data_IF_322635534603
#
_entry.id   IF_322635534603
#
_cell.length_a   1.000
_cell.length_b   1.000
_cell.length_c   1.000
_cell.angle_alpha   90.00
_cell.angle_beta   90.00
_cell.angle_gamma   90.00
#
_symmetry.space_group_name_H-M   'P 1'
#
loop_
_entity.id
_entity.type
_entity.pdbx_description
1 polymer ?
#
# COMPACT_ATOMS: atom_id res chain seq x y z
N UNK A 1 18.45 11.92 -4.22
CA UNK A 1 18.22 13.66 -4.98
C UNK A 1 17.10 13.71 -4.06
N UNK A 2 17.28 15.12 -3.65
CA UNK A 2 15.95 15.94 -3.83
C UNK A 2 15.04 16.00 -4.74
N UNK A 3 13.67 15.51 -4.67
CA UNK A 3 12.31 15.98 -5.21
C UNK A 3 12.31 17.63 -5.39
N UNK A 4 12.24 17.83 -6.69
CA UNK A 4 11.78 19.44 -6.62
C UNK A 4 10.45 19.27 -6.57
N UNK A 5 9.90 20.19 -5.96
CA UNK A 5 8.31 20.21 -5.74
C UNK A 5 8.03 20.41 -6.98
N UNK A 6 6.42 20.53 -7.21
CA UNK A 6 5.20 20.73 -8.59
C UNK A 6 5.30 22.41 -8.14
N UNK A 7 5.67 22.88 -8.88
CA UNK A 7 5.58 24.14 -9.50
C UNK A 7 4.06 24.47 -9.18
N UNK A 8 2.73 23.95 -8.48
CA UNK A 8 1.30 24.16 -8.41
C UNK A 8 1.05 24.81 -7.65
N UNK A 9 -0.27 26.16 -8.24
CA UNK A 9 -0.49 26.87 -7.25
C UNK A 9 -1.63 26.34 -5.99
N UNK A 10 -1.61 27.31 -4.98
CA UNK A 10 -2.30 26.81 -3.95
C UNK A 10 -3.96 25.82 -4.37
N UNK A 11 -4.51 26.62 -5.14
CA UNK A 11 -6.18 26.18 -5.76
C UNK A 11 -5.78 25.06 -6.70
N UNK A 12 -4.23 24.83 -7.55
CA UNK A 12 -4.73 23.50 -8.59
C UNK A 12 -4.01 22.56 -7.29
N UNK A 13 -3.00 22.97 -6.29
CA UNK A 13 -2.69 21.54 -5.33
C UNK A 13 -3.71 21.29 -4.78
N UNK A 14 -5.02 22.11 -4.23
CA UNK A 14 -5.92 21.61 -3.32
C UNK A 14 -6.50 20.57 -3.96
N UNK A 15 -7.08 20.99 -5.86
CA UNK A 15 -7.79 20.67 -6.64
C UNK A 15 -7.42 18.75 -7.07
N UNK A 16 -6.12 18.90 -7.11
CA UNK A 16 -5.31 17.73 -7.12
C UNK A 16 -5.72 16.69 -6.27
N UNK A 17 -5.60 17.22 -5.00
CA UNK A 17 -5.28 16.19 -3.68
C UNK A 17 -6.97 16.00 -3.34
N UNK A 18 -7.83 16.69 -3.83
CA UNK A 18 -9.16 16.47 -3.62
C UNK A 18 -9.57 15.14 -4.57
N UNK A 19 -9.07 15.07 -5.41
CA UNK A 19 -9.43 14.22 -6.69
C UNK A 19 -8.29 12.89 -6.32
N UNK A 20 -7.42 12.88 -5.93
CA UNK A 20 -6.45 11.99 -5.23
C UNK A 20 -7.28 11.43 -3.96
N UNK A 21 -8.12 12.12 -2.84
CA UNK A 21 -8.85 11.52 -2.36
C UNK A 21 -10.03 10.53 -3.15
N UNK A 22 -11.05 11.25 -3.84
CA UNK A 22 -12.04 10.50 -4.38
C UNK A 22 -11.19 9.41 -5.07
N UNK A 23 -10.38 9.18 -5.79
CA UNK A 23 -9.99 7.96 -6.61
C UNK A 23 -9.41 6.95 -6.22
N UNK A 24 -8.63 6.72 -5.01
CA UNK A 24 -8.36 5.98 -3.81
C UNK A 24 -9.74 5.72 -2.97
N UNK A 25 -10.71 6.01 -3.17
CA UNK A 25 -12.51 6.07 -2.26
C UNK A 25 -12.66 6.39 -0.89
N UNK A 26 -11.67 7.79 -0.67
CA UNK A 26 -11.61 8.46 0.59
C UNK A 26 -12.70 9.31 0.94
N UNK A 27 -13.96 9.27 0.10
CA UNK A 27 -14.98 9.74 -0.08
C UNK A 27 -15.58 8.98 -0.12
N UNK A 28 -16.79 9.29 1.13
CA UNK A 28 -17.94 8.07 1.40
C UNK A 28 -19.24 8.60 0.54
N UNK A 29 -19.45 7.74 -0.12
CA UNK A 29 -20.64 7.84 -1.32
C UNK A 29 -20.04 8.40 -2.88
N UNK A 30 -18.59 8.01 -2.84
CA UNK A 30 -17.83 8.56 -3.87
C UNK A 30 -17.26 6.75 -4.18
N UNK A 31 -17.37 6.69 -5.33
CA UNK A 31 -16.52 5.12 -5.54
C UNK A 31 -15.16 5.62 -6.08
N UNK A 32 -13.93 4.78 -5.52
CA UNK A 32 -12.84 4.75 -6.19
C UNK A 32 -12.78 4.62 -7.56
N UNK A 33 -11.86 5.34 -8.34
CA UNK A 33 -11.70 5.63 -9.66
C UNK A 33 -11.88 4.32 -10.35
N UNK A 34 -11.47 3.13 -9.89
CA UNK A 34 -11.93 1.95 -10.78
C UNK A 34 -12.59 0.98 -10.22
N UNK A 35 -13.50 1.54 -9.24
CA UNK A 35 -14.91 0.67 -9.16
C UNK A 35 -16.36 1.32 -9.73
N UNK A 36 -17.06 0.33 -9.83
CA UNK A 36 -18.89 1.12 -10.65
C UNK A 36 -19.37 1.82 -9.32
N UNK A 37 -19.19 1.23 -7.91
CA UNK A 37 -20.06 1.24 -7.14
C UNK A 37 -19.17 1.52 -6.43
N UNK A 38 -19.56 2.40 -4.97
CA UNK A 38 -18.65 1.87 -3.71
C UNK A 38 -17.88 0.77 -3.06
N UNK A 39 -17.20 0.73 -2.64
CA UNK A 39 -16.72 -0.65 -2.24
C UNK A 39 -17.22 -1.05 -0.82
N UNK A 40 -17.65 -2.01 -1.03
CA UNK A 40 -18.58 -2.90 -0.06
C UNK A 40 -17.49 -3.92 0.78
N UNK A 41 -17.02 -4.65 0.96
CA UNK A 41 -15.77 -5.03 1.34
C UNK A 41 -14.50 -4.96 1.12
N UNK A 42 -13.51 -5.47 1.66
CA UNK A 42 -12.20 -5.09 2.57
C UNK A 42 -11.24 -5.75 0.88
N UNK A 43 -11.34 -6.74 0.34
CA UNK A 43 -11.52 -6.87 -0.93
C UNK A 43 -11.63 -5.91 -2.20
N UNK A 44 -12.89 -5.26 -2.14
CA UNK A 44 -13.53 -4.00 -2.84
C UNK A 44 -11.90 -2.86 -3.04
N UNK A 45 -11.87 -2.77 -1.58
CA UNK A 45 -10.95 -1.11 -0.95
C UNK A 45 -9.85 -1.76 -1.78
N UNK A 46 -9.08 -3.11 -1.74
CA UNK A 46 -7.72 -3.58 -2.21
C UNK A 46 -7.63 -3.71 -3.45
N UNK A 47 -8.71 -4.71 -4.26
CA UNK A 47 -8.78 -4.27 -5.73
C UNK A 47 -8.28 -2.98 -6.32
N UNK A 48 -9.54 -2.16 -5.47
CA UNK A 48 -9.56 -0.52 -6.22
C UNK A 48 -8.18 0.22 -5.97
N UNK A 49 -7.39 -0.31 -5.22
CA UNK A 49 -6.05 0.38 -5.12
C UNK A 49 -5.02 -0.12 -5.66
N UNK A 50 -4.96 -1.41 -6.13
CA UNK A 50 -4.14 -2.63 -6.33
C UNK A 50 -3.06 -3.25 -5.86
N UNK A 51 -2.59 -1.98 -4.93
CA UNK A 51 -1.77 -2.71 -3.59
C UNK A 51 -1.45 -1.05 -2.68
N UNK A 52 -1.76 -1.98 -1.90
CA UNK A 52 -1.12 -0.56 -0.52
C UNK A 52 0.03 -1.62 0.28
N UNK A 53 0.75 -0.68 1.23
CA UNK A 53 1.83 -1.04 1.81
C UNK A 53 1.48 -1.49 3.10
N UNK A 54 1.95 -2.35 3.42
CA UNK A 54 1.69 -2.95 4.64
C UNK A 54 2.47 -3.58 5.38
N UNK A 55 4.21 -3.07 5.60
CA UNK A 55 5.41 -3.31 6.31
C UNK A 55 4.97 -3.15 7.92
N UNK A 56 4.04 -2.41 8.19
CA UNK A 56 3.09 -2.51 9.51
C UNK A 56 1.41 -3.08 8.50
N UNK A 57 1.10 -4.01 9.23
CA UNK A 57 -0.34 -4.79 9.06
C UNK A 57 -1.30 -4.34 9.79
N UNK A 58 -1.12 -3.46 11.14
CA UNK A 58 -2.35 -3.11 11.92
C UNK A 58 -2.45 -1.13 11.01
N UNK A 59 -1.71 -0.90 10.49
CA UNK A 59 -1.43 0.31 10.25
C UNK A 59 -2.70 0.30 8.46
N UNK A 60 -1.81 -0.85 7.76
CA UNK A 60 -2.76 -0.92 6.45
C UNK A 60 -4.19 -1.18 6.71
N UNK A 61 -4.09 -2.21 7.84
CA UNK A 61 -6.16 -2.76 8.05
C UNK A 61 -6.82 -1.57 8.33
N UNK A 62 -5.96 0.00 9.24
CA UNK A 62 -6.35 0.90 9.08
C UNK A 62 -7.11 1.47 7.70
N UNK A 63 -5.68 1.28 7.00
CA UNK A 63 -5.96 2.06 5.65
C UNK A 63 -7.26 1.60 4.77
N UNK A 64 -7.58 0.19 5.25
CA UNK A 64 -8.73 -0.33 4.49
C UNK A 64 -9.99 0.03 5.10
N UNK A 65 -9.79 -0.16 6.57
CA UNK A 65 -11.21 0.54 7.46
C UNK A 65 -11.36 2.31 7.42
N UNK A 66 -10.81 2.89 7.12
CA UNK A 66 -10.72 4.50 6.61
C UNK A 66 -11.25 4.69 5.00
N UNK A 67 -11.59 3.60 3.72
CA UNK A 67 -11.93 3.81 3.27
C UNK A 67 -12.96 2.48 3.07
N UNK A 68 -13.55 2.09 4.11
CA UNK A 68 -14.66 1.46 4.37
C UNK A 68 -15.41 1.71 5.98
N UNK A 69 -16.01 2.77 5.93
CA UNK A 69 -16.41 3.33 6.87
C UNK A 69 -17.59 1.96 7.57
N UNK A 70 -17.75 1.91 8.73
CA UNK A 70 -18.30 0.67 9.78
C UNK A 70 -18.09 -0.61 9.29
N UNK A 71 -16.86 -0.87 8.60
CA UNK A 71 -16.24 -2.19 8.43
C UNK A 71 -15.53 -2.34 10.32
N UNK A 72 -15.04 -3.36 10.65
CA UNK A 72 -14.33 -3.68 11.77
C UNK A 72 -13.15 -4.45 11.31
N UNK A 73 -11.86 -4.46 12.36
CA UNK A 73 -11.10 -5.02 12.22
C UNK A 73 -10.94 -6.90 11.70
N UNK A 74 -12.10 -7.27 12.20
CA UNK A 74 -12.39 -8.53 11.85
C UNK A 74 -12.94 -8.96 10.77
N UNK A 75 -13.87 -8.00 9.75
CA UNK A 75 -13.69 -8.09 8.62
C UNK A 75 -12.38 -8.22 7.39
N UNK A 76 -11.38 -7.10 8.04
CA UNK A 76 -9.88 -7.28 7.57
C UNK A 76 -9.42 -8.72 7.24
N UNK A 77 -9.42 -9.26 8.51
CA UNK A 77 -8.71 -10.46 9.44
C UNK A 77 -9.66 -11.77 8.45
N UNK A 78 -10.54 -11.65 8.27
CA UNK A 78 -11.40 -12.78 7.53
C UNK A 78 -11.28 -12.79 5.76
N UNK A 79 -11.04 -11.35 5.05
CA UNK A 79 -10.70 -11.01 3.78
C UNK A 79 -8.66 -12.02 4.11
N UNK A 80 -8.37 -11.69 4.93
CA UNK A 80 -6.82 -12.38 4.71
C UNK A 80 -7.66 -13.78 5.12
N UNK A 81 -7.63 -14.27 5.35
CA UNK A 81 -8.29 -15.99 6.48
C UNK A 81 -8.70 -16.70 4.68
N UNK A 82 -9.76 -16.03 4.01
CA UNK A 82 -10.17 -16.38 3.04
C UNK A 82 -9.50 -16.51 1.37
N UNK A 83 -8.48 -15.54 1.57
CA UNK A 83 -7.29 -15.53 0.54
C UNK A 83 -8.03 -14.71 -0.64
N UNK A 84 -9.07 -13.83 -0.23
CA UNK A 84 -9.80 -12.47 -1.19
C UNK A 84 -8.48 -11.19 -1.21
N UNK A 85 -8.32 -11.51 0.14
CA UNK A 85 -7.02 -9.97 0.19
C UNK A 85 -5.45 -10.79 0.92
N UNK A 86 -4.66 -10.65 0.04
CA UNK A 86 -2.53 -11.37 1.07
C UNK A 86 -2.23 -10.43 0.93
N UNK A 87 -1.04 -10.40 1.59
CA UNK A 87 -0.02 -10.07 2.15
C UNK A 87 1.31 -10.44 1.40
N UNK A 88 2.14 -9.72 0.55
CA UNK A 88 3.05 -10.29 -0.38
C UNK A 88 4.39 -9.36 -0.23
N UNK A 89 5.74 -9.65 -0.41
CA UNK A 89 6.90 -8.99 -0.79
C UNK A 89 6.39 -8.37 -2.57
N UNK A 90 6.49 -6.67 -2.14
CA UNK A 90 6.12 -6.49 -3.94
C UNK A 90 7.05 -5.68 -4.42
N UNK A 91 6.34 -4.31 -4.31
CA UNK A 91 7.54 -2.93 -4.73
C UNK A 91 8.05 -2.64 -3.87
N UNK A 92 9.21 -2.26 -4.05
CA UNK A 92 10.13 -1.27 -3.27
C UNK A 92 11.11 -1.93 -2.13
N UNK A 93 10.66 -3.56 -1.83
CA UNK A 93 11.07 -4.24 -1.10
C UNK A 93 10.49 -4.23 0.23
N UNK A 94 9.16 -3.92 0.64
CA UNK A 94 7.81 -3.97 1.36
C UNK A 94 7.23 -4.68 1.01
N UNK A 95 6.53 -5.21 2.16
CA UNK A 95 4.74 -6.10 2.55
C UNK A 95 4.01 -5.27 2.10
N UNK A 96 3.06 -5.97 0.88
CA UNK A 96 2.23 -5.09 0.88
C UNK A 96 0.93 -5.91 0.91
N UNK A 97 -0.55 -5.31 1.15
CA UNK A 97 -1.53 -5.74 0.38
C UNK A 97 -1.99 -5.76 -0.43
N UNK A 98 -2.74 -7.13 -1.26
CA UNK A 98 -2.68 -7.02 -2.65
C UNK A 98 -3.99 -7.60 -2.89
N UNK A 99 -4.74 -7.85 -3.88
CA UNK A 99 -5.40 -8.40 -4.77
C UNK A 99 -4.60 -9.46 -5.21
N UNK A 100 -5.40 -10.76 -4.62
CA UNK A 100 -4.48 -11.63 -5.09
C UNK A 100 -4.36 -12.31 -6.57
N UNK A 101 -5.19 -11.77 -7.53
CA UNK A 101 -5.03 -11.77 -9.11
C UNK A 101 -4.01 -10.88 -9.43
N UNK A 102 -3.30 -10.02 -8.77
CA UNK A 102 -2.08 -9.12 -9.31
C UNK A 102 -0.87 -9.64 -8.86
N UNK A 103 -0.70 -10.82 -8.18
CA UNK A 103 0.17 -11.82 -7.51
C UNK A 103 1.64 -11.88 -8.67
N UNK A 104 0.98 -12.77 -9.67
CA UNK A 104 1.89 -12.97 -10.21
C UNK A 104 2.47 -11.79 -11.92
N UNK A 105 1.60 -10.61 -12.24
CA UNK A 105 1.98 -9.97 -12.50
C UNK A 105 2.78 -8.47 -11.68
N UNK A 106 2.65 -8.55 -10.34
CA UNK A 106 3.56 -8.10 -9.35
C UNK A 106 4.96 -8.31 -9.65
N UNK A 107 5.14 -9.38 -9.03
CA UNK A 107 6.10 -10.61 -8.97
C UNK A 107 6.69 -10.21 -10.75
N UNK A 108 6.14 -10.51 -11.71
CA UNK A 108 7.46 -10.59 -13.00
C UNK A 108 7.57 -8.75 -13.49
N UNK A 109 7.16 -7.93 -12.87
CA UNK A 109 7.89 -6.27 -13.06
C UNK A 109 8.89 -6.25 -11.94
N UNK A 110 8.58 -6.72 -10.39
CA UNK A 110 9.33 -6.39 -9.31
C UNK A 110 10.56 -7.27 -8.87
N UNK A 111 10.30 -8.35 -9.46
CA UNK A 111 10.85 -9.49 -8.47
C UNK A 111 12.56 -9.66 -9.10
N UNK A 112 12.55 -9.45 -9.90
CA UNK A 112 14.32 -9.35 -10.62
C UNK A 112 15.07 -8.10 -10.18
N UNK A 113 14.46 -6.82 -9.96
CA UNK A 113 14.94 -6.01 -9.18
C UNK A 113 14.85 -6.11 -7.71
N UNK A 114 14.33 -6.68 -7.11
CA UNK A 114 14.33 -6.60 -5.75
C UNK A 114 15.37 -7.93 -5.44
N UNK A 115 15.48 -8.76 -6.18
CA UNK A 115 16.38 -9.92 -6.09
C UNK A 115 17.56 -9.48 -6.53
N UNK A 116 18.29 -8.54 -7.46
CA UNK A 116 19.10 -7.60 -7.98
C UNK A 116 20.35 -6.89 -6.71
N UNK A 117 19.05 -6.10 -5.62
CA UNK A 117 19.14 -5.52 -4.63
C UNK A 117 19.85 -5.93 -3.54
N UNK A 118 19.15 -7.48 -3.56
CA UNK A 118 19.38 -8.37 -2.05
C UNK A 118 20.74 -8.88 -2.88
N UNK A 119 22.00 -9.10 -3.95
CA UNK A 119 22.58 -9.96 -4.20
C UNK A 119 23.88 -9.75 -3.45
N UNK A 120 24.37 -8.42 -3.12
CA UNK A 120 25.61 -7.87 -2.16
C UNK A 120 24.89 -8.88 -0.73
N UNK A 121 23.48 -8.73 -0.25
CA UNK A 121 23.33 -9.71 1.08
C UNK A 121 23.57 -10.99 0.88
N UNK A 122 22.98 -11.79 -0.31
CA UNK A 122 22.95 -13.15 -0.53
C UNK A 122 24.33 -13.26 -0.55
N UNK A 123 25.03 -13.03 -0.97
CA UNK A 123 26.34 -13.33 -1.05
C UNK A 123 27.28 -13.10 0.03
N UNK A 124 27.45 -11.99 0.87
CA UNK A 124 27.93 -12.20 2.22
C UNK A 124 27.42 -13.30 3.52
N UNK A 125 26.33 -13.82 3.09
CA UNK A 125 25.64 -14.80 3.51
C UNK A 125 25.42 -15.66 3.02
N UNK A 126 26.36 -16.11 2.10
CA UNK A 126 26.35 -17.57 1.13
C UNK A 126 24.83 -17.96 0.67
N UNK A 127 23.95 -17.24 0.47
CA UNK A 127 22.94 -17.61 -0.16
C UNK A 127 22.61 -18.15 -1.55
N UNK A 128 22.87 -19.10 -2.54
CA UNK A 128 22.68 -19.68 -3.57
C UNK A 128 21.53 -19.72 -4.26
N UNK A 129 21.01 -20.10 -5.56
CA UNK A 129 20.52 -19.81 -6.31
C UNK A 129 19.59 -21.47 -6.28
N UNK A 130 20.48 -22.44 -6.13
CA UNK A 130 20.30 -24.10 -5.46
C UNK A 130 19.99 -23.84 -3.85
N UNK A 131 20.37 -23.94 -3.40
CA UNK A 131 19.56 -23.47 -1.99
C UNK A 131 18.44 -22.75 -2.11
N UNK A 132 18.09 -21.35 -2.87
CA UNK A 132 16.92 -20.75 -2.61
C UNK A 132 15.74 -22.16 -3.59
N UNK A 133 16.07 -22.72 -4.79
CA UNK A 133 15.55 -23.85 -5.17
C UNK A 133 14.79 -24.69 -4.71
N UNK A 134 16.11 -25.64 -3.77
CA UNK A 134 15.39 -26.33 -3.00
C UNK A 134 14.80 -26.06 -1.77
N UNK A 135 14.88 -24.98 -1.19
CA UNK A 135 14.24 -23.94 -0.11
C UNK A 135 12.46 -23.68 -0.55
N UNK A 136 12.65 -23.07 -2.01
CA UNK A 136 11.42 -23.11 -2.53
C UNK A 136 10.25 -24.61 -2.23
N UNK A 137 10.69 -25.79 -3.03
CA UNK A 137 10.25 -26.75 -2.89
C UNK A 137 9.86 -26.99 -1.06
N UNK A 138 10.85 -27.13 0.04
CA UNK A 138 10.44 -27.29 0.94
C UNK A 138 9.37 -26.12 1.73
N UNK A 139 9.26 -25.11 1.37
CA UNK A 139 7.94 -24.21 1.65
C UNK A 139 7.12 -24.31 0.78
N UNK A 140 7.48 -24.44 -0.11
CA UNK A 140 5.71 -25.09 -1.13
C UNK A 140 4.81 -26.09 -0.23
N UNK A 141 5.61 -27.19 0.21
CA UNK A 141 4.81 -28.45 1.04
C UNK A 141 5.17 -28.03 2.62
N UNK A 142 5.69 -27.13 3.55
CA UNK A 142 4.98 -26.89 4.44
C UNK A 142 4.06 -25.51 4.59
N UNK A 143 3.69 -25.19 3.88
CA UNK A 143 2.82 -23.83 3.70
C UNK A 143 1.47 -24.63 2.95
N UNK A 144 1.49 -25.61 2.28
CA UNK A 144 0.10 -26.26 2.01
C UNK A 144 -1.04 -26.74 2.62
N UNK A 145 -2.11 -26.48 2.96
CA UNK A 145 -3.26 -26.39 3.81
C UNK A 145 -3.38 -25.57 4.84
N UNK A 146 -3.01 -25.95 5.61
CA UNK A 146 -3.31 -24.85 6.61
C UNK A 146 -2.39 -23.88 6.87
N UNK A 147 -1.13 -23.63 6.27
CA UNK A 147 -0.12 -22.74 6.17
C UNK A 147 1.06 -23.02 7.21
N UNK A 148 1.69 -22.35 7.26
CA UNK A 148 3.27 -22.39 8.33
C UNK A 148 3.18 -21.00 9.00
N UNK A 149 3.42 -20.93 10.44
CA UNK A 149 3.67 -19.74 10.94
C UNK A 149 5.45 -19.59 10.88
N UNK A 150 6.11 -18.15 10.68
CA UNK A 150 7.37 -18.20 10.71
C UNK A 150 8.52 -19.06 11.30
N UNK A 151 8.28 -19.45 12.57
CA UNK A 151 9.04 -20.10 13.20
C UNK A 151 9.26 -21.66 12.73
N UNK A 152 7.54 -22.24 12.01
CA UNK A 152 8.06 -23.51 11.32
C UNK A 152 8.50 -23.68 10.18
N UNK A 153 8.25 -22.27 9.23
CA UNK A 153 9.13 -22.19 8.34
C UNK A 153 10.45 -21.88 8.24
N UNK A 154 10.91 -21.67 9.27
CA UNK A 154 12.50 -21.44 9.22
C UNK A 154 13.01 -22.90 10.17
N UNK A 155 12.22 -23.89 10.77
CA UNK A 155 12.75 -24.80 11.29
C UNK A 155 12.68 -25.75 10.45
N UNK A 156 11.99 -25.48 8.92
CA UNK A 156 11.84 -26.42 8.06
C UNK A 156 12.78 -25.86 7.20
N UNK A 157 13.72 -25.07 7.30
CA UNK A 157 14.53 -24.05 6.29
C UNK A 157 15.80 -25.56 7.02
N UNK A 158 15.86 -25.13 8.33
CA UNK A 158 16.53 -25.49 9.31
C UNK A 158 17.18 -27.24 9.06
N UNK A 159 15.56 -27.68 9.20
CA UNK A 159 15.83 -29.65 8.96
C UNK A 159 16.16 -29.71 7.61
N UNK A 160 16.25 -29.24 6.45
CA UNK A 160 16.64 -29.08 4.78
C UNK A 160 18.57 -28.63 4.76
N UNK A 161 18.55 -28.46 6.04
CA UNK A 161 19.98 -28.30 6.09
C UNK A 161 20.56 -26.80 5.76
N UNK A 162 19.54 -25.70 5.69
CA UNK A 162 20.27 -24.39 5.46
C UNK A 162 19.99 -23.84 6.85
N UNK A 163 21.52 -22.86 7.62
CA UNK A 163 21.71 -22.08 8.54
C UNK A 163 20.15 -20.85 8.50
N UNK A 164 19.76 -20.59 9.40
CA UNK A 164 18.39 -19.15 9.56
C UNK A 164 19.38 -18.08 10.69
N UNK A 165 20.56 -18.40 11.03
CA UNK A 165 21.14 -17.52 12.20
C UNK A 165 20.90 -16.08 11.58
N UNK A 166 21.10 -15.23 12.81
CA UNK A 166 20.78 -13.68 12.43
C UNK A 166 19.54 -13.38 11.51
N UNK A 167 20.41 -12.15 10.16
CA UNK A 167 19.07 -12.22 9.30
C UNK A 167 18.94 -13.08 8.65
N UNK A 168 19.61 -14.30 8.21
CA UNK A 168 19.56 -14.68 7.37
C UNK A 168 18.36 -15.62 6.91
N UNK A 169 17.71 -15.94 7.57
CA UNK A 169 16.50 -16.82 7.86
C UNK A 169 15.28 -16.06 7.31
N UNK A 170 15.57 -14.71 7.49
CA UNK A 170 14.29 -13.41 6.52
C UNK A 170 14.90 -13.18 5.23
N UNK A 171 16.01 -13.73 5.32
CA UNK A 171 16.73 -13.19 3.25
C UNK A 171 16.22 -14.57 3.01
N UNK A 172 16.37 -15.70 3.28
CA UNK A 172 15.76 -17.07 3.00
C UNK A 172 14.00 -16.97 2.62
N UNK A 173 13.19 -16.63 3.40
CA UNK A 173 12.15 -16.42 3.08
C UNK A 173 12.00 -15.09 2.39
N UNK A 174 12.21 -14.16 2.24
CA UNK A 174 12.08 -13.20 1.32
C UNK A 174 12.33 -13.76 -0.25
N UNK A 175 13.75 -14.61 -0.72
CA UNK A 175 13.78 -14.92 -0.98
C UNK A 175 13.39 -15.64 -2.59
N UNK A 176 12.24 -17.24 -1.39
CA UNK A 176 11.05 -17.90 -1.54
C UNK A 176 10.28 -17.16 -2.18
N UNK A 177 9.67 -16.05 -1.55
CA UNK A 177 8.58 -15.47 -1.64
C UNK A 177 8.93 -14.74 -3.06
N UNK A 178 9.62 -14.06 -3.63
CA UNK A 178 10.34 -13.45 -4.32
C UNK A 178 9.64 -14.46 -6.03
N UNK A 179 9.90 -15.87 -5.36
CA UNK A 179 9.83 -16.72 -6.69
C UNK A 179 8.19 -17.33 -6.80
N UNK A 180 7.48 -16.50 -5.61
CA UNK A 180 6.04 -16.65 -5.80
C UNK A 180 5.65 -17.96 -5.48
N UNK A 181 6.33 -18.91 -4.52
CA UNK A 181 5.71 -19.62 -4.28
C UNK A 181 5.23 -19.86 -2.56
N UNK A 182 5.19 -18.31 -1.96
CA UNK A 182 4.56 -18.12 -0.63
C UNK A 182 4.13 -16.75 -0.14
N UNK A 183 3.28 -16.75 0.20
CA UNK A 183 2.64 -15.65 0.46
C UNK A 183 2.28 -15.35 1.89
N UNK A 184 1.76 -14.01 2.24
CA UNK A 184 1.04 -14.55 3.59
C UNK A 184 -0.07 -14.13 3.55
N UNK A 185 -1.27 -15.03 4.31
CA UNK A 185 -2.56 -15.43 4.58
C UNK A 185 -3.67 -14.82 5.82
N UNK A 186 -3.74 -16.15 6.25
CA UNK A 186 -4.35 -15.73 7.50
C UNK A 186 -3.98 -15.54 9.05
N UNK A 187 -4.30 -14.72 10.15
CA UNK A 187 -3.54 -14.13 10.95
C UNK A 187 -3.48 -15.60 11.80
N UNK A 188 -1.81 -16.06 12.11
CA UNK A 188 -1.52 -16.58 13.45
C UNK A 188 -2.41 -16.91 14.73
N UNK A 189 -2.77 -18.09 14.75
CA UNK A 189 -3.93 -17.69 16.14
C UNK A 189 -2.84 -16.93 17.41
N UNK A 190 -3.65 -16.26 18.10
CA UNK A 190 -3.63 -15.58 18.84
C UNK A 190 -3.06 -14.16 19.02
N UNK A 191 -2.18 -13.75 17.42
CA UNK A 191 -1.97 -12.58 17.26
C UNK A 191 -2.51 -11.81 16.58
N UNK A 192 -2.63 -10.55 16.32
CA UNK A 192 -3.17 -9.43 15.40
C UNK A 192 -1.83 -9.04 14.46
N UNK A 193 -0.59 -9.42 14.89
CA UNK A 193 0.29 -8.73 14.03
C UNK A 193 0.90 -9.89 12.95
N UNK A 194 0.89 -10.98 13.68
CA UNK A 194 1.86 -12.23 12.86
C UNK A 194 0.03 -13.11 11.86
N UNK A 195 0.79 -13.57 10.81
CA UNK A 195 0.46 -14.12 9.60
C UNK A 195 1.39 -15.57 9.28
N UNK A 196 -0.14 -16.51 8.92
CA UNK A 196 0.77 -17.52 8.27
C UNK A 196 1.23 -17.43 7.01
N UNK A 197 1.73 -18.57 6.58
CA UNK A 197 2.63 -18.42 5.73
C UNK A 197 1.63 -19.87 4.51
N UNK A 198 1.29 -19.57 3.46
CA UNK A 198 0.88 -20.22 2.54
C UNK A 198 0.73 -20.50 1.13
N UNK A 199 1.33 -21.48 0.97
CA UNK A 199 1.43 -21.80 -0.47
C UNK A 199 0.78 -21.33 -1.37
N UNK A 200 1.39 -20.49 -2.46
CA UNK A 200 0.80 -19.65 -3.41
C UNK A 200 -0.16 -20.44 -4.49
N UNK A 201 0.44 -21.72 -4.65
CA UNK A 201 -0.31 -22.20 -5.94
C UNK A 201 -1.38 -23.00 -5.27
N UNK A 202 -1.66 -23.41 -4.00
CA UNK A 202 -2.85 -23.86 -3.64
C UNK A 202 -3.90 -23.15 -2.96
N UNK A 203 -3.08 -21.61 -2.41
CA UNK A 203 -4.49 -20.82 -2.12
C UNK A 203 -4.84 -19.59 -2.77
N UNK A 204 -3.71 -18.74 -3.72
CA UNK A 204 -4.52 -18.56 -4.94
C UNK A 204 -5.31 -19.21 -5.84
N UNK A 205 -6.00 -17.79 -5.98
CA UNK A 205 -7.16 -18.22 -7.01
C UNK A 205 -6.40 -18.77 -8.58
N UNK A 206 -7.24 -19.66 -9.00
CA UNK A 206 -6.55 -20.02 -10.39
C UNK A 206 -7.06 -18.40 -11.21
N UNK A 207 -5.76 -17.98 -11.75
CA UNK A 207 -5.78 -16.90 -12.74
C UNK A 207 -5.46 -17.45 -13.97
N UNK A 208 -5.93 -17.07 -15.23
CA UNK A 208 -5.42 -17.37 -16.31
C UNK A 208 -4.03 -17.33 -16.48
N UNK A 209 -3.83 -17.32 -18.14
CA UNK A 209 -2.30 -17.03 -18.30
C UNK A 209 -2.06 -15.63 -17.73
N UNK A 210 -0.77 -15.69 -17.02
CA UNK A 210 -0.23 -14.01 -16.84
C UNK A 210 0.35 -13.61 -18.29
N UNK A 211 -0.07 -12.31 -18.32
CA UNK A 211 0.26 -11.50 -19.25
C UNK A 211 1.86 -11.42 -19.40
N UNK A 212 2.62 -10.99 -20.57
CA UNK A 212 4.40 -11.21 -20.04
C UNK A 212 4.40 -10.06 -19.75
N UNK A 213 5.89 -9.54 -19.42
CA UNK A 213 6.27 -8.52 -18.45
C UNK A 213 5.98 -7.28 -18.73
N UNK A 214 5.65 -7.30 -20.09
CA UNK A 214 5.34 -5.72 -20.67
C UNK A 214 3.86 -5.54 -20.53
N UNK A 215 2.77 -6.85 -20.83
CA UNK A 215 1.33 -6.53 -20.04
C UNK A 215 1.48 -6.40 -18.69
N UNK A 216 2.14 -7.14 -17.83
CA UNK A 216 1.62 -6.93 -16.57
C UNK A 216 2.59 -5.61 -16.06
N UNK A 217 3.38 -5.43 -16.67
CA UNK A 217 3.49 -3.82 -16.79
C UNK A 217 2.64 -2.54 -17.11
N UNK A 218 2.07 -2.77 -18.14
CA UNK A 218 1.00 -1.61 -18.66
C UNK A 218 -0.23 -2.04 -17.73
N UNK A 219 -0.39 -3.24 -17.26
CA UNK A 219 -1.88 -3.15 -16.15
C UNK A 219 -1.39 -2.32 -14.88
N UNK A 220 -0.22 -3.25 -14.05
CA UNK A 220 0.06 -2.08 -12.85
C UNK A 220 0.09 -0.79 -12.84
N UNK A 221 0.81 0.14 -14.24
CA UNK A 221 0.58 0.93 -14.27
C UNK A 221 -0.58 2.29 -15.08
N UNK A 222 -1.42 1.42 -15.67
CA UNK A 222 -2.94 1.32 -15.60
C UNK A 222 -3.56 1.70 -14.05
N UNK A 223 -3.66 0.57 -13.55
CA UNK A 223 -3.79 0.48 -12.08
C UNK A 223 -3.37 1.40 -11.11
N UNK A 224 -2.36 2.72 -11.42
CA UNK A 224 -1.88 2.91 -10.48
C UNK A 224 -2.27 4.60 -11.02
N UNK A 225 -2.54 4.92 -11.92
CA UNK A 225 -2.95 6.07 -13.10
C UNK A 225 -4.92 5.98 -12.37
N UNK A 226 -4.81 5.31 -12.26
CA UNK A 226 -6.90 4.80 -12.45
C UNK A 226 -7.01 5.02 -10.99
N UNK A 227 -6.16 4.49 -9.70
CA UNK A 227 -6.33 4.52 -8.57
C UNK A 227 -5.52 5.72 -7.45
N UNK A 228 -4.55 6.47 -7.99
CA UNK A 228 -3.91 7.08 -7.71
C UNK A 228 -4.05 8.38 -8.21
N UNK A 229 -4.18 8.40 -9.47
CA UNK A 229 -4.34 9.82 -10.46
C UNK A 229 -5.29 11.21 -9.75
N UNK A 230 -4.98 12.05 -9.99
CA UNK A 230 -3.89 12.93 -11.02
C UNK A 230 -2.54 12.81 -10.37
N UNK A 231 -1.37 11.84 -10.93
CA UNK A 231 -0.18 11.81 -10.38
C UNK A 231 0.71 11.73 -11.69
N UNK A 232 1.92 11.52 -11.44
CA UNK A 232 3.17 11.89 -13.09
C UNK A 232 3.66 10.94 -12.95
N UNK A 233 4.23 10.46 -14.13
CA UNK A 233 4.80 9.51 -14.27
C UNK A 233 6.16 9.06 -13.60
N UNK A 234 6.69 9.87 -12.96
CA UNK A 234 7.82 10.10 -11.58
C UNK A 234 7.36 9.62 -10.78
N UNK A 235 6.04 9.71 -10.29
CA UNK A 235 5.07 9.15 -8.81
C UNK A 235 4.90 7.41 -9.16
N UNK A 236 4.22 7.49 -10.45
CA UNK A 236 4.57 5.63 -10.56
C UNK A 236 5.20 4.93 -10.59
N UNK A 237 6.33 5.49 -10.83
CA UNK A 237 7.68 4.72 -11.19
C UNK A 237 8.36 4.75 -9.22
N UNK A 238 8.27 5.72 -8.83
CA UNK A 238 8.72 5.21 -7.41
C UNK A 238 8.04 4.37 -6.59
N UNK A 239 6.32 4.84 -6.68
CA UNK A 239 5.34 3.60 -6.39
C UNK A 239 5.92 1.78 -6.83
N UNK A 240 5.89 1.69 -8.20
CA UNK A 240 6.62 0.24 -8.32
C UNK A 240 7.65 0.00 -8.00
N UNK A 241 8.84 1.08 -7.57
CA UNK A 241 10.06 0.76 -7.44
C UNK A 241 11.40 1.01 -9.03
N UNK A 242 10.25 0.83 -9.30
CA UNK A 242 11.47 1.07 -11.42
C UNK A 242 11.83 2.22 -11.24
N UNK A 243 12.56 2.10 -12.33
CA UNK A 243 13.30 2.94 -13.51
C UNK A 243 12.25 3.95 -14.13
N UNK A 244 13.08 5.12 -14.59
CA UNK A 244 11.89 5.60 -14.82
C UNK A 244 11.40 5.59 -16.46
N UNK A 245 12.31 4.76 -17.24
CA UNK A 245 12.17 4.60 -18.80
C UNK A 245 10.85 3.51 -18.92
N UNK A 246 10.99 2.52 -18.39
CA UNK A 246 10.21 1.54 -19.17
C UNK A 246 8.70 1.46 -18.36
N UNK A 247 8.29 2.89 -17.21
CA UNK A 247 7.19 3.02 -16.98
C UNK A 247 7.11 4.43 -18.01
N UNK A 248 7.83 5.39 -17.94
CA UNK A 248 7.40 6.29 -19.34
C UNK A 248 6.63 5.56 -20.81
N UNK A 249 7.55 4.31 -21.43
CA UNK A 249 7.24 3.74 -22.60
C UNK A 249 5.71 2.77 -21.68
N UNK A 250 5.69 2.58 -21.33
CA UNK A 250 3.93 1.96 -20.54
C UNK A 250 3.20 3.19 -20.86
N UNK A 251 3.25 3.85 -20.14
CA UNK A 251 2.47 4.98 -20.00
C UNK A 251 1.66 6.20 -21.61
N UNK A 252 2.96 5.94 -22.23
CA UNK A 252 3.17 6.10 -23.83
C UNK A 252 1.93 4.89 -24.83
N UNK A 253 2.36 3.68 -24.19
CA UNK A 253 1.41 2.98 -24.72
C UNK A 253 -0.17 2.61 -24.20
N UNK A 254 -0.69 3.39 -22.78
CA UNK A 254 -1.90 3.77 -22.86
C UNK A 254 -2.63 4.75 -23.32
N UNK A 255 -1.90 5.74 -23.84
CA UNK A 255 -2.61 6.85 -24.78
C UNK A 255 -3.06 6.01 -25.55
N UNK A 256 -4.73 6.49 -26.00
CA UNK A 256 -5.37 7.25 -24.92
C UNK A 256 -6.50 7.57 -24.35
N UNK A 257 -6.17 6.13 -23.19
CA UNK A 257 -7.23 5.20 -22.43
C UNK A 257 -7.00 6.38 -21.48
N UNK A 258 -5.70 7.17 -20.42
CA UNK A 258 -5.69 8.09 -19.67
C UNK A 258 -5.44 9.51 -20.16
N UNK A 259 -6.11 10.00 -19.13
CA UNK A 259 -6.65 11.75 -19.24
C UNK A 259 -5.22 12.77 -18.98
N UNK A 260 -4.81 13.65 -19.62
CA UNK A 260 -3.81 14.59 -19.35
C UNK A 260 -4.05 15.67 -18.85
N UNK A 261 -3.45 16.54 -18.00
CA UNK A 261 -3.17 17.84 -17.66
C UNK A 261 -1.83 18.14 -16.90
N UNK A 262 -1.85 19.66 -18.52
CA UNK A 262 -0.82 19.99 -17.81
C UNK A 262 -0.56 21.36 -16.53
N UNK A 263 0.03 21.19 -15.63
CA UNK A 263 -0.04 21.61 -14.23
C UNK A 263 0.78 22.43 -13.76
N UNK A 264 1.55 23.21 -13.42
CA UNK A 264 3.27 23.97 -12.80
C UNK A 264 3.92 23.57 -13.43
N UNK A 265 3.97 23.20 -15.00
CA UNK A 265 5.34 22.64 -15.54
C UNK A 265 5.42 21.16 -15.72
N UNK A 266 4.38 20.35 -14.98
CA UNK A 266 4.45 18.35 -15.09
C UNK A 266 3.26 17.90 -15.71
N UNK A 267 2.96 17.01 -15.88
CA UNK A 267 2.45 16.43 -17.21
C UNK A 267 1.59 15.45 -15.64
N UNK A 268 0.32 15.40 -15.59
CA UNK A 268 -0.41 14.56 -14.53
C UNK A 268 -1.38 13.79 -15.29
N UNK A 269 -1.17 12.17 -14.66
CA UNK A 269 -2.10 11.63 -15.60
C UNK A 269 -3.32 11.08 -14.88
N UNK A 270 -4.72 10.65 -14.72
CA UNK A 270 -5.90 10.20 -14.46
C UNK A 270 -6.41 9.55 -15.24
N UNK A 271 -7.58 8.39 -14.54
CA UNK A 271 -8.72 7.97 -15.52
C UNK A 271 -9.57 8.81 -15.70
N UNK A 272 -9.86 8.35 -17.22
CA UNK A 272 -11.24 9.74 -17.91
C UNK A 272 -12.36 10.16 -16.87
N UNK A 273 -13.06 8.87 -16.05
CA UNK A 273 -14.11 9.03 -14.95
C UNK A 273 -13.92 9.68 -13.65
N UNK A 274 -12.92 10.73 -13.81
CA UNK A 274 -12.29 12.12 -13.38
C UNK A 274 -12.10 13.20 -14.02
N UNK A 275 -12.71 12.99 -15.43
CA UNK A 275 -12.32 14.47 -16.25
C UNK A 275 -13.96 15.58 -15.98
N UNK A 276 -15.21 14.93 -15.31
CA UNK A 276 -16.10 15.64 -15.16
C UNK A 276 -15.83 16.14 -13.61
N UNK A 277 -14.55 15.51 -12.58
CA UNK A 277 -14.55 15.93 -11.58
C UNK A 277 -13.27 16.99 -11.39
N UNK A 278 -12.77 16.91 -12.35
CA UNK A 278 -11.65 18.06 -12.67
C UNK A 278 -12.21 19.64 -12.22
N UNK A 279 -13.29 20.10 -12.86
CA UNK A 279 -13.80 21.27 -12.55
C UNK A 279 -14.36 21.43 -11.22
N UNK A 280 -15.02 20.65 -10.68
CA UNK A 280 -15.53 20.60 -9.00
C UNK A 280 -14.83 19.27 -8.38
N UNK A 281 -14.07 19.35 -8.21
CA UNK A 281 -12.91 18.33 -6.84
C UNK A 281 -13.90 18.14 -5.60
N UNK A 282 -14.24 17.33 -5.61
CA UNK A 282 -15.42 16.79 -4.83
C UNK A 282 -14.19 16.65 -3.13
N UNK A 283 -14.92 16.43 -2.18
CA UNK A 283 -14.00 16.12 -0.46
C UNK A 283 -13.10 17.81 0.33
N UNK A 284 -14.18 19.10 -0.39
CA UNK A 284 -13.59 20.38 0.12
C UNK A 284 -13.58 20.07 1.88
N UNK A 285 -14.60 19.81 2.60
CA UNK A 285 -15.17 19.81 3.79
C UNK A 285 -14.52 18.30 4.54
N UNK A 286 -14.40 17.46 3.98
CA UNK A 286 -13.55 16.13 4.23
C UNK A 286 -12.46 15.95 5.48
N UNK A 287 -12.90 15.13 6.43
CA UNK A 287 -12.29 15.27 7.87
C UNK A 287 -11.76 13.57 7.76
N UNK A 288 -10.01 13.51 7.39
CA UNK A 288 -10.06 12.22 7.92
C UNK A 288 -8.81 11.62 8.83
N UNK A 289 -8.64 10.75 9.07
CA UNK A 289 -7.56 10.54 10.39
C UNK A 289 -6.92 9.05 9.48
N UNK A 290 -6.04 9.70 9.09
CA UNK A 290 -5.00 8.30 8.46
C UNK A 290 -4.32 7.77 9.08
N UNK A 291 -4.08 6.09 8.88
CA UNK A 291 -2.94 5.73 8.99
C UNK A 291 -1.62 6.43 8.81
N UNK A 292 -0.26 5.59 9.75
CA UNK A 292 1.16 5.67 8.52
C UNK A 292 1.11 4.87 7.95
N UNK A 293 1.84 5.43 7.14
CA UNK A 293 2.29 4.78 5.71
C UNK A 293 0.94 4.93 4.45
N UNK A 294 -0.05 5.45 5.05
CA UNK A 294 -1.27 5.78 3.86
C UNK A 294 -0.90 6.06 2.39
N UNK A 295 -1.73 5.72 1.62
CA UNK A 295 -1.31 5.43 -0.08
C UNK A 295 -1.63 6.93 -0.39
N UNK A 296 -2.49 7.73 0.24
CA UNK A 296 -2.56 8.96 0.22
C UNK A 296 -1.74 9.79 0.00
N UNK A 297 -0.20 9.74 1.11
CA UNK A 297 0.85 9.92 1.20
C UNK A 297 1.77 9.30 0.35
N UNK A 298 2.01 7.86 0.62
CA UNK A 298 2.86 7.17 0.53
C UNK A 298 3.11 6.32 -1.03
N UNK A 299 1.91 7.00 -1.86
CA UNK A 299 1.39 6.30 -3.51
C UNK A 299 2.06 7.40 -4.18
N UNK A 300 2.79 8.48 -3.48
CA UNK A 300 3.21 9.46 -4.61
C UNK A 300 5.20 9.61 -4.24
N UNK A 301 5.83 9.95 -5.24
CA UNK A 301 7.27 10.22 -4.90
C UNK A 301 7.33 11.81 -4.52
N UNK A 302 6.40 12.76 -5.20
CA UNK A 302 6.22 14.73 -4.53
C UNK A 302 4.97 14.46 -4.07
N UNK A 303 5.51 14.55 -2.50
CA UNK A 303 3.96 14.36 -1.48
C UNK A 303 3.84 16.08 -1.39
N UNK A 304 4.35 17.08 -2.03
CA UNK A 304 3.85 18.61 -1.49
C UNK A 304 2.66 18.85 -1.86
N UNK A 305 1.59 18.02 -2.55
CA UNK A 305 0.43 18.47 -3.23
C UNK A 305 -0.34 18.08 -1.77
N UNK A 306 -0.28 16.95 -1.23
CA UNK A 306 -1.04 16.99 0.27
C UNK A 306 -0.66 17.21 1.36
N UNK A 307 1.20 16.99 1.83
CA UNK A 307 1.85 17.65 3.17
C UNK A 307 2.63 18.58 2.47
N UNK A 308 2.60 19.84 3.22
CA UNK A 308 3.42 21.56 2.96
C UNK A 308 4.99 20.70 3.17
N UNK A 309 6.06 21.14 2.54
CA UNK A 309 6.87 21.31 2.91
C UNK A 309 7.92 21.26 4.07
N UNK A 310 7.57 22.32 4.54
CA UNK A 310 8.01 22.62 6.47
C UNK A 310 7.34 21.73 6.99
N UNK A 311 6.16 20.66 7.21
CA UNK A 311 5.87 19.43 8.05
C UNK A 311 6.32 18.31 7.53
N UNK A 312 6.85 17.93 6.12
CA UNK A 312 7.58 16.79 5.97
C UNK A 312 8.37 16.15 6.76
N UNK A 313 9.13 16.84 8.26
CA UNK A 313 10.07 16.46 8.57
C UNK A 313 9.35 15.90 10.33
N UNK A 314 8.24 16.43 10.52
CA UNK A 314 7.12 16.00 11.30
C UNK A 314 6.35 14.83 11.09
N UNK A 315 5.95 14.63 10.12
CA UNK A 315 5.68 13.11 9.37
C UNK A 315 6.38 12.08 9.52
N UNK A 316 7.74 12.34 8.46
CA UNK A 316 8.52 11.55 8.30
C UNK A 316 9.70 11.59 9.36
N UNK A 317 9.48 11.94 10.81
CA UNK A 317 10.73 11.89 11.28
C UNK A 317 11.89 10.99 11.46
N UNK A 318 13.00 11.56 10.82
CA UNK A 318 14.67 11.20 10.98
C UNK A 318 14.71 10.49 9.04
N UNK A 319 15.60 9.93 9.11
CA UNK A 319 15.83 8.67 7.70
C UNK A 319 15.70 7.40 7.96
N UNK A 320 14.55 7.08 8.75
CA UNK A 320 14.69 5.52 8.88
C UNK A 320 13.20 4.66 8.51
N UNK A 321 12.31 5.58 7.33
CA UNK A 321 11.01 5.22 6.66
C UNK A 321 9.98 5.30 7.44
N UNK A 322 9.90 5.86 8.69
CA UNK A 322 8.96 5.73 9.71
C UNK A 322 8.18 7.31 9.14
N UNK A 323 6.77 6.79 9.09
CA UNK A 323 5.96 7.61 8.74
C UNK A 323 4.49 7.11 9.86
N UNK A 324 4.49 8.70 10.35
CA UNK A 324 3.27 8.90 11.30
C UNK A 324 2.15 9.21 10.86
N UNK A 325 0.93 8.94 11.52
CA UNK A 325 -0.37 8.97 11.63
C UNK A 325 -0.80 10.22 11.10
N UNK A 326 -1.71 10.82 10.41
CA UNK A 326 -1.63 12.61 9.48
C UNK A 326 -3.54 12.11 9.88
N UNK A 327 -3.72 13.66 10.10
CA UNK A 327 -4.77 14.34 10.13
C UNK A 327 -5.19 15.02 8.38
N UNK A 328 -6.20 14.34 7.13
CA UNK A 328 -6.33 15.30 6.52
C UNK A 328 -7.30 15.78 6.59
N UNK A 329 -7.89 17.40 5.96
CA UNK A 329 -8.99 18.41 5.71
C UNK A 329 -8.91 18.61 4.32
N UNK A 330 -9.76 18.46 3.76
CA UNK A 330 -9.66 18.52 2.35
C UNK A 330 -8.77 18.60 1.04
N UNK A 331 -7.93 17.36 1.86
CA UNK A 331 -6.69 17.21 0.88
C UNK A 331 -5.71 17.50 1.49
N UNK A 332 -5.40 18.39 2.28
CA UNK A 332 -4.43 18.91 2.55
C UNK A 332 -4.33 17.92 4.34
N UNK A 333 -2.64 17.86 4.36
CA UNK A 333 -2.32 16.86 6.05
C UNK A 333 -2.22 18.13 6.78
N UNK A 334 -3.16 18.21 7.91
CA UNK A 334 -3.27 19.89 8.37
C UNK A 334 -2.55 18.99 10.16
N UNK A 335 -2.09 17.67 10.98
CA UNK A 335 -1.72 17.45 12.27
C UNK A 335 -1.59 15.92 11.89
N UNK A 336 -0.72 15.80 12.48
CA UNK A 336 -0.49 14.18 13.15
C UNK A 336 -1.69 13.53 13.93
N UNK A 337 -1.66 12.52 14.71
CA UNK A 337 -2.10 12.06 15.30
C UNK A 337 -1.94 10.27 16.02
N UNK A 338 -2.10 10.25 17.07
CA UNK A 338 -1.46 9.41 17.96
C UNK A 338 -2.70 8.33 19.01
N UNK A 339 -2.35 7.20 19.84
CA UNK A 339 -3.46 6.90 20.62
C UNK A 339 -2.36 7.68 22.21
N UNK A 340 -3.30 8.31 23.17
CA UNK A 340 -2.95 8.18 24.49
C UNK A 340 -3.75 7.16 25.17
N UNK A 341 -3.32 6.85 26.21
CA UNK A 341 -4.00 6.02 27.59
C UNK A 341 -3.59 4.74 27.01
N UNK A 342 -4.52 3.90 27.62
CA UNK A 342 -4.25 1.84 27.48
C UNK A 342 -5.67 1.59 27.98
N UNK A 343 -5.48 -0.03 27.30
CA UNK A 343 -6.75 -0.43 27.69
C UNK A 343 -8.02 0.23 26.98
N UNK A 344 -8.90 0.17 27.63
CA UNK A 344 -10.49 0.79 27.63
C UNK A 344 -10.10 2.44 27.55
N UNK A 345 -9.19 2.64 28.23
CA UNK A 345 -9.33 4.40 28.37
C UNK A 345 -8.49 4.85 27.16
N UNK A 346 -8.30 4.10 26.38
CA UNK A 346 -7.57 4.47 24.72
C UNK A 346 -8.39 5.63 24.46
N UNK A 347 -7.79 6.63 24.02
CA UNK A 347 -8.26 7.69 23.10
C UNK A 347 -7.44 8.03 21.94
N UNK A 348 -8.16 8.42 21.13
CA UNK A 348 -6.92 9.54 20.15
C UNK A 348 -6.85 10.83 20.10
N UNK A 349 -5.56 11.39 20.37
CA UNK A 349 -5.31 12.92 20.24
C UNK A 349 -4.31 13.34 18.99
N UNK A 350 -5.12 14.71 18.49
CA UNK A 350 -3.83 15.21 17.23
C UNK A 350 -2.96 15.81 17.99
N UNK A 351 -2.42 16.31 17.03
CA UNK A 351 -0.94 17.29 17.52
C UNK A 351 -1.37 18.43 15.67
N UNK A 352 -1.81 19.77 15.86
CA UNK A 352 -2.03 20.65 14.87
C UNK A 352 -0.56 20.79 14.31
N UNK A 353 0.02 21.13 12.88
CA UNK A 353 0.55 21.35 12.76
C UNK A 353 1.08 23.37 12.72
N UNK A 354 -0.02 23.94 12.88
CA UNK A 354 -0.61 25.21 13.26
C UNK A 354 -1.30 25.16 13.93
N UNK A 355 -2.03 26.68 14.17
CA UNK A 355 -3.15 27.25 15.12
C UNK A 355 -3.95 25.76 15.42
N UNK A 356 -4.94 25.74 16.58
CA UNK A 356 -5.62 24.87 16.93
C UNK A 356 -7.19 24.85 15.95
N UNK A 357 -7.42 24.12 15.22
CA UNK A 357 -8.66 24.08 14.92
C UNK A 357 -9.96 24.54 15.50
N UNK A 358 -10.67 25.24 14.87
CA UNK A 358 -11.61 25.82 15.65
C UNK A 358 -12.85 24.66 15.91
N UNK A 359 -13.43 24.80 17.10
CA UNK A 359 -14.15 23.72 17.69
C UNK A 359 -14.95 22.81 16.73
N UNK A 360 -15.89 23.02 15.57
CA UNK A 360 -16.42 22.40 15.51
C UNK A 360 -15.50 21.22 14.04
N UNK A 361 -14.16 21.87 13.76
CA UNK A 361 -13.25 21.01 13.12
C UNK A 361 -12.82 20.19 14.21
N UNK A 362 -12.72 20.28 15.05
CA UNK A 362 -11.89 19.47 16.28
C UNK A 362 -12.71 18.35 16.89
N UNK A 363 -14.10 19.10 16.61
CA UNK A 363 -14.99 17.80 17.04
C UNK A 363 -14.84 16.75 16.02
N UNK A 364 -14.93 17.02 14.70
CA UNK A 364 -14.98 16.43 13.58
C UNK A 364 -13.81 15.16 13.30
N UNK A 365 -13.01 15.86 13.60
CA UNK A 365 -11.40 15.19 14.06
C UNK A 365 -11.24 14.30 15.01
N UNK A 366 -12.23 14.83 16.01
CA UNK A 366 -12.18 13.44 17.38
C UNK A 366 -12.81 12.33 16.83
N UNK A 367 -14.21 12.77 16.28
CA UNK A 367 -15.13 11.51 15.46
C UNK A 367 -14.55 10.60 15.02
N UNK A 368 -13.58 11.41 14.23
CA UNK A 368 -12.64 10.42 13.22
C UNK A 368 -11.56 9.61 13.62
N UNK A 369 -11.23 9.69 14.91
CA UNK A 369 -10.16 8.86 15.90
C UNK A 369 -11.23 8.05 17.01
N UNK A 370 -12.09 8.58 17.07
CA UNK A 370 -12.73 7.64 17.92
C UNK A 370 -13.69 6.16 16.91
N UNK A 371 -14.08 6.74 15.43
CA UNK A 371 -14.00 5.34 14.43
C UNK A 371 -12.96 4.42 14.46
N UNK A 372 -11.82 4.80 14.40
CA UNK A 372 -10.63 4.18 14.57
C UNK A 372 -10.50 3.45 15.87
N UNK A 373 -11.09 3.68 17.25
CA UNK A 373 -11.34 3.23 18.02
C UNK A 373 -12.17 1.66 17.71
N UNK A 374 -13.24 2.16 17.19
CA UNK A 374 -14.29 1.35 17.02
C UNK A 374 -13.47 0.22 16.04
N UNK A 375 -13.37 0.82 14.93
CA UNK A 375 -12.75 -0.25 14.55
C UNK A 375 -11.60 -1.55 15.27
N UNK A 376 -11.49 -0.93 15.78
CA UNK A 376 -10.39 -2.17 16.19
C UNK A 376 -11.05 -2.77 17.49
N UNK A 377 -12.49 -2.62 17.77
CA UNK A 377 -12.86 -3.02 18.71
C UNK A 377 -13.79 -4.06 17.77
N UNK A 378 -14.01 -3.96 16.73
CA UNK A 378 -14.57 -4.93 15.57
C UNK A 378 -14.48 -5.26 14.81
#
# INVERSE_FOLDING_TARGET
MATQPHHLTLVQRNAVARLRLAAQGLLPGIPAATLPAPATTPADVVAALGMMQAQDLPQACWGVGVRLPGTGLGAIHAALADGSVIRCWGARGTLMLIDPRLHGALLAVTAQRMNAKMAGTRAQEDITEAEIGRLADVARERCAGTGATRAELLRAFEDAGSSIEGQRGYHLIVAVSLRGVIVQGPMEPGSETRQLFMAAGSWLPETGPHPDADGALAMLVRGYFESHGPATVADCAWWLGLPLTPVRAAVAALDPVLVRAELGGDTFHFADQHRERWEHPPGARSVLALPGFDEFLLGYRDRSVTLPEEHAQVVTPGKNGIFLRTVAVGGQIIATWELAGAGKARTGRFVPFGPEPGEGRARQIAARLDAYLEFREN
#
